data_IF_478752798280
#
_entry.id   IF_478752798280
#
_cell.length_a   1.000
_cell.length_b   1.000
_cell.length_c   1.000
_cell.angle_alpha   90.00
_cell.angle_beta   90.00
_cell.angle_gamma   90.00
#
_symmetry.space_group_name_H-M   'P 1'
#
loop_
_entity.id
_entity.type
_entity.pdbx_description
1 polymer ?
#
# COMPACT_ATOMS: atom_id res chain seq x y z
N UNK A 1 2.64 -5.34 28.21
CA UNK A 1 2.26 -6.40 27.03
C UNK A 1 3.21 -5.83 26.18
N UNK A 2 3.64 -6.48 25.02
CA UNK A 2 4.23 -5.65 23.80
C UNK A 2 3.35 -5.14 22.96
N UNK A 3 3.35 -3.58 22.55
CA UNK A 3 2.96 -3.07 21.72
C UNK A 3 2.60 -3.90 20.02
N UNK A 4 1.97 -3.39 19.33
CA UNK A 4 1.62 -4.39 17.99
C UNK A 4 2.39 -3.40 17.36
N UNK A 5 2.72 -4.12 16.03
CA UNK A 5 3.78 -3.22 14.85
C UNK A 5 2.74 -2.81 13.58
N UNK A 6 2.16 -2.24 12.82
CA UNK A 6 2.21 -1.65 11.96
C UNK A 6 3.05 -2.26 10.47
N UNK A 7 2.45 -3.12 9.66
CA UNK A 7 3.39 -3.38 8.32
C UNK A 7 2.23 -2.70 7.47
N UNK A 8 3.22 -2.05 6.62
CA UNK A 8 2.86 -1.35 5.32
C UNK A 8 3.30 -2.72 4.16
N UNK A 9 2.27 -3.63 3.87
CA UNK A 9 2.49 -4.45 2.88
C UNK A 9 2.06 -4.20 1.30
N UNK A 10 3.27 -4.23 0.51
CA UNK A 10 3.02 -4.23 -0.62
C UNK A 10 2.25 -6.42 -1.61
N UNK A 11 1.19 -5.86 -1.91
CA UNK A 11 0.98 -7.00 -2.60
C UNK A 11 0.84 -7.16 -4.13
N UNK A 12 1.60 -6.16 -4.44
CA UNK A 12 1.82 -6.32 -6.06
C UNK A 12 0.86 -5.94 -7.14
N UNK A 13 0.47 -6.14 -8.54
CA UNK A 13 0.20 -5.01 -9.07
C UNK A 13 -1.13 -5.47 -9.41
N UNK A 14 -1.77 -6.92 -8.75
CA UNK A 14 -2.92 -7.52 -9.41
C UNK A 14 -2.89 -9.17 -9.44
N UNK A 15 -2.03 -9.68 -10.01
CA UNK A 15 -1.49 -10.90 -10.04
C UNK A 15 -0.93 -11.31 -8.58
N UNK A 16 -1.62 -12.47 -7.91
CA UNK A 16 -1.40 -13.33 -6.33
C UNK A 16 0.37 -13.74 -7.07
N UNK A 17 0.82 -14.32 -7.52
CA UNK A 17 2.00 -14.57 -7.56
C UNK A 17 3.26 -13.66 -7.84
N UNK A 18 3.03 -12.66 -8.07
CA UNK A 18 3.41 -11.41 -7.90
C UNK A 18 3.70 -10.76 -6.04
N UNK A 19 3.07 -11.65 -5.20
CA UNK A 19 3.46 -11.17 -3.73
C UNK A 19 4.61 -11.82 -3.79
N UNK A 20 5.22 -10.84 -3.14
CA UNK A 20 6.93 -11.63 -2.58
C UNK A 20 6.33 -12.72 -1.18
N UNK A 21 7.78 -13.77 -1.13
CA UNK A 21 7.25 -13.75 -0.11
C UNK A 21 7.46 -13.49 1.52
N UNK A 22 7.98 -12.63 1.89
CA UNK A 22 7.85 -11.69 2.63
C UNK A 22 6.83 -10.64 2.85
N UNK A 23 5.63 -10.70 1.77
CA UNK A 23 4.47 -10.34 1.84
C UNK A 23 3.69 -11.21 2.51
N UNK A 24 3.74 -12.32 2.19
CA UNK A 24 2.85 -13.50 2.55
C UNK A 24 2.93 -13.90 3.78
N UNK A 25 4.65 -14.09 4.12
CA UNK A 25 4.72 -14.52 5.86
C UNK A 25 4.41 -13.07 6.62
N UNK A 26 4.47 -11.77 6.26
CA UNK A 26 3.84 -10.82 7.28
C UNK A 26 2.54 -10.72 7.39
N UNK A 27 1.84 -11.24 6.39
CA UNK A 27 0.10 -11.33 5.96
C UNK A 27 0.14 -12.59 7.02
N UNK A 28 0.45 -14.17 6.60
CA UNK A 28 0.48 -14.69 7.51
C UNK A 28 0.48 -14.71 8.67
N UNK A 29 1.24 -13.72 9.41
CA UNK A 29 1.59 -13.63 10.98
C UNK A 29 0.74 -13.11 11.43
N UNK A 30 0.47 -11.91 10.73
CA UNK A 30 -0.41 -10.49 11.43
C UNK A 30 -2.02 -11.07 11.59
N UNK A 31 -2.69 -10.77 13.01
CA UNK A 31 -3.93 -11.10 13.23
C UNK A 31 -5.08 -10.07 12.47
N UNK A 32 -4.97 -9.21 12.09
CA UNK A 32 -5.41 -8.04 11.60
C UNK A 32 -4.54 -7.76 10.48
N UNK A 33 -6.04 -7.57 9.30
CA UNK A 33 -5.44 -7.24 8.24
C UNK A 33 -6.27 -6.03 7.89
N UNK A 34 -5.27 -4.75 7.60
CA UNK A 34 -6.29 -3.63 7.37
C UNK A 34 -6.49 -3.35 5.95
N UNK A 35 -7.53 -3.14 5.20
CA UNK A 35 -7.82 -2.67 3.39
C UNK A 35 -7.99 -1.76 3.09
N UNK A 36 -7.28 -0.72 2.19
CA UNK A 36 -8.02 0.27 2.09
C UNK A 36 -9.18 -0.01 1.46
N UNK A 37 -9.87 0.73 1.29
CA UNK A 37 -11.32 0.90 0.52
C UNK A 37 -11.86 2.21 0.05
N UNK A 38 -12.19 2.48 -0.74
CA UNK A 38 -12.41 3.48 -1.39
C UNK A 38 -14.00 3.25 -2.17
N UNK A 39 -14.92 4.52 -1.77
CA UNK A 39 -16.65 4.16 -1.93
C UNK A 39 -16.47 3.83 -3.30
N UNK A 40 -17.51 2.31 -3.59
CA UNK A 40 -18.00 1.84 -4.72
C UNK A 40 -16.70 1.16 -5.61
N UNK A 41 -15.43 0.86 -5.09
CA UNK A 41 -14.19 0.09 -5.41
C UNK A 41 -14.09 -0.86 -4.37
N UNK A 42 -14.25 -1.91 -5.10
CA UNK A 42 -13.48 -3.17 -4.99
C UNK A 42 -12.66 -3.20 -3.83
N UNK A 43 -12.10 -3.58 -3.07
CA UNK A 43 -10.80 -3.71 -2.25
C UNK A 43 -9.43 -4.67 -2.45
N UNK A 44 -9.26 -3.63 -3.79
CA UNK A 44 -8.58 -5.12 -4.74
C UNK A 44 -7.30 -4.97 -4.35
N UNK A 45 -6.39 -4.69 -3.32
CA UNK A 45 -5.50 -5.26 -2.88
C UNK A 45 -5.67 -6.58 -1.42
N UNK A 46 -6.86 -6.40 -1.31
CA UNK A 46 -7.38 -7.55 -0.18
C UNK A 46 -7.79 -8.78 -1.04
N UNK A 47 -8.63 -8.34 -2.59
CA UNK A 47 -9.04 -9.81 -3.74
C UNK A 47 -7.50 -10.34 -3.89
N UNK A 48 -6.32 -9.46 -3.98
CA UNK A 48 -5.03 -9.95 -4.36
C UNK A 48 -4.43 -11.08 -3.44
N UNK A 49 -4.61 -10.47 -1.83
CA UNK A 49 -4.11 -11.39 -0.82
C UNK A 49 -4.93 -12.35 -0.63
N UNK A 50 -6.61 -12.45 -0.95
CA UNK A 50 -7.15 -13.58 -0.81
C UNK A 50 -6.66 -14.81 -1.55
N UNK A 51 -6.13 -14.01 -3.13
CA UNK A 51 -6.28 -15.46 -3.72
C UNK A 51 -4.85 -15.83 -3.73
N UNK A 52 -3.67 -15.26 -3.09
CA UNK A 52 -2.42 -15.56 -2.81
C UNK A 52 -2.73 -16.58 -1.46
N UNK A 53 -2.83 -15.94 -0.19
CA UNK A 53 -3.25 -17.10 1.09
C UNK A 53 -4.40 -16.59 1.53
N UNK A 54 -4.50 -17.73 2.87
CA UNK A 54 -6.02 -18.38 3.33
C UNK A 54 -5.40 -16.82 4.33
N UNK A 55 -7.03 -15.92 4.65
CA UNK A 55 -7.05 -15.18 5.77
C UNK A 55 -7.88 -15.45 6.63
N UNK A 56 -8.41 -16.64 6.55
CA UNK A 56 -9.49 -17.71 7.62
C UNK A 56 -9.10 -16.69 9.17
N UNK A 57 -9.94 -16.72 9.76
CA UNK A 57 -9.45 -16.34 11.22
C UNK A 57 -8.95 -14.88 11.48
N UNK A 58 -9.06 -14.61 10.41
CA UNK A 58 -7.99 -12.95 10.54
C UNK A 58 -9.44 -12.18 10.72
N UNK A 59 -8.81 -10.87 11.35
CA UNK A 59 -10.01 -9.83 11.61
C UNK A 59 -9.43 -8.59 10.31
N UNK A 60 -10.37 -8.34 9.65
CA UNK A 60 -10.30 -7.76 8.27
C UNK A 60 -10.99 -6.09 8.61
N UNK A 61 -9.98 -4.78 8.67
CA UNK A 61 -10.40 -3.57 9.37
C UNK A 61 -10.54 -2.86 8.15
N UNK A 62 -11.60 -2.34 7.43
CA UNK A 62 -11.64 -1.78 6.17
C UNK A 62 -11.48 -0.34 6.55
N UNK A 63 -10.39 0.04 6.13
CA UNK A 63 -9.78 1.29 6.13
C UNK A 63 -10.27 2.54 5.20
N UNK A 64 -11.28 3.37 5.08
CA UNK A 64 -12.20 4.32 4.06
C UNK A 64 -11.06 5.48 3.67
N UNK A 65 -10.65 5.85 2.19
CA UNK A 65 -10.23 6.60 1.80
C UNK A 65 -11.05 7.78 0.69
N UNK A 66 -11.84 8.32 0.69
CA UNK A 66 -12.32 8.84 -0.45
C UNK A 66 -11.92 10.32 -1.07
N UNK A 67 -12.28 9.94 -2.59
CA UNK A 67 -11.54 10.10 -3.70
C UNK A 67 -12.11 11.96 -3.51
N UNK A 68 -12.96 12.42 -2.08
CA UNK A 68 -13.25 13.78 -2.51
C UNK A 68 -12.85 14.80 -2.55
N UNK A 69 -12.68 16.00 -2.78
CA UNK A 69 -12.28 17.28 -2.71
C UNK A 69 -12.31 18.21 -1.37
N UNK A 70 -13.07 17.69 -0.36
CA UNK A 70 -13.82 18.21 0.69
C UNK A 70 -11.72 17.76 1.77
N UNK A 71 -11.44 18.90 2.04
CA UNK A 71 -10.47 18.10 3.06
C UNK A 71 -10.49 18.39 4.48
N UNK A 72 -11.74 18.91 4.94
CA UNK A 72 -12.05 18.31 5.99
C UNK A 72 -12.82 16.70 6.35
N UNK A 73 -13.35 16.44 5.39
CA UNK A 73 -14.05 14.96 5.23
C UNK A 73 -12.58 14.05 4.86
N UNK A 74 -11.38 14.70 4.16
CA UNK A 74 -10.45 13.41 4.30
C UNK A 74 -9.47 13.15 5.48
N UNK A 75 -9.73 14.54 6.40
CA UNK A 75 -8.93 14.74 7.11
C UNK A 75 -9.71 13.72 8.46
N UNK A 76 -11.13 13.71 8.61
CA UNK A 76 -12.09 12.86 9.32
C UNK A 76 -11.55 11.34 8.97
N UNK A 77 -11.60 10.99 7.69
CA UNK A 77 -10.88 9.69 7.51
C UNK A 77 -10.15 8.74 7.54
N UNK A 78 -8.73 9.75 6.91
CA UNK A 78 -7.62 9.54 7.82
C UNK A 78 -7.58 9.28 9.44
N UNK A 79 -7.92 10.40 10.01
CA UNK A 79 -7.70 10.45 11.34
C UNK A 79 -8.80 8.98 11.78
N UNK A 80 -9.96 8.87 11.59
CA UNK A 80 -10.39 7.64 11.85
C UNK A 80 -10.29 6.02 11.59
N UNK A 81 -8.99 6.15 10.18
CA UNK A 81 -7.80 5.10 10.13
C UNK A 81 -6.83 4.54 10.88
N UNK A 82 -6.78 5.84 11.65
CA UNK A 82 -5.33 5.99 12.63
C UNK A 82 -5.92 5.35 13.52
N UNK A 83 -6.77 5.96 14.14
CA UNK A 83 -7.25 5.75 15.43
C UNK A 83 -8.06 3.98 15.45
N UNK A 84 -8.32 3.38 14.34
CA UNK A 84 -9.16 2.29 14.36
C UNK A 84 -7.56 1.34 14.41
N UNK A 85 -6.62 1.15 13.40
CA UNK A 85 -5.22 1.07 13.46
C UNK A 85 -4.86 0.66 14.85
N UNK A 86 -4.03 2.06 15.04
CA UNK A 86 -3.73 2.53 16.82
C UNK A 86 -4.24 1.43 17.78
N UNK A 87 -5.91 1.38 17.99
CA UNK A 87 -6.49 0.58 18.74
C UNK A 87 -6.14 -1.07 18.59
N UNK A 88 -6.01 -1.23 17.42
CA UNK A 88 -5.36 -2.85 17.23
C UNK A 88 -4.23 -3.07 18.02
N UNK A 89 -3.10 -1.81 17.50
CA UNK A 89 -1.69 -1.95 18.20
C UNK A 89 -1.36 -1.65 19.66
N UNK A 90 -2.64 -1.26 20.13
CA UNK A 90 -2.43 -1.04 21.86
C UNK A 90 -2.97 -2.01 22.35
N UNK A 91 -3.68 -2.80 21.52
CA UNK A 91 -4.10 -4.50 21.91
C UNK A 91 -2.94 -5.18 21.93
N UNK A 92 -1.64 -5.09 21.24
CA UNK A 92 -0.53 -5.92 20.90
C UNK A 92 -0.86 -6.81 20.04
N UNK A 93 -1.37 -6.30 19.27
CA UNK A 93 -2.33 -6.71 17.83
C UNK A 93 -1.34 -6.59 16.40
N UNK A 94 -0.50 -7.09 15.94
CA UNK A 94 -0.03 -6.77 14.60
C UNK A 94 -0.86 -6.33 13.49
N UNK A 95 -0.73 -5.61 12.73
CA UNK A 95 -1.68 -5.05 11.28
C UNK A 95 -1.23 -5.11 10.09
N UNK A 96 -1.49 -5.42 9.27
CA UNK A 96 -0.96 -5.12 7.78
C UNK A 96 -1.83 -4.47 7.24
N UNK A 97 -1.50 -3.41 6.56
CA UNK A 97 -1.92 -2.26 6.09
C UNK A 97 -1.57 -2.66 4.39
N UNK A 98 -2.55 -3.60 3.88
CA UNK A 98 -2.12 -3.65 2.25
C UNK A 98 -2.57 -2.45 1.41
N UNK A 99 -0.99 -2.63 0.62
CA UNK A 99 -1.16 -1.72 -0.41
C UNK A 99 -0.53 -2.58 -1.71
N UNK A 100 -1.29 -2.06 -2.92
CA UNK A 100 -1.45 -2.17 -4.19
C UNK A 100 0.00 -2.32 -4.70
N UNK A 101 0.63 -2.77 -5.08
CA UNK A 101 1.49 -2.47 -5.65
C UNK A 101 3.09 -2.72 -4.89
N UNK A 102 3.57 -1.32 -4.65
CA UNK A 102 4.30 -1.45 -3.47
C UNK A 102 4.12 -0.45 -2.35
N UNK A 103 4.39 -0.98 -1.31
CA UNK A 103 4.36 -0.12 -0.27
C UNK A 103 4.90 1.49 0.35
N UNK A 104 6.18 1.94 -0.84
CA UNK A 104 6.35 3.20 -0.65
C UNK A 104 6.27 3.63 -1.67
N UNK A 105 5.63 3.42 -3.07
CA UNK A 105 5.04 4.60 -4.12
C UNK A 105 3.81 4.65 -3.63
N UNK A 106 3.27 5.79 -3.82
CA UNK A 106 1.98 6.24 -3.77
C UNK A 106 1.03 5.58 -2.73
N UNK A 107 1.78 5.30 -1.89
CA UNK A 107 0.85 3.98 -1.08
C UNK A 107 0.29 4.60 0.14
N UNK A 108 -1.03 4.33 0.52
CA UNK A 108 -1.55 4.40 1.58
C UNK A 108 -0.52 4.44 2.84
N UNK A 109 -0.03 3.22 2.93
CA UNK A 109 0.57 3.60 4.47
C UNK A 109 1.89 4.82 4.51
N UNK A 110 1.97 5.20 3.23
CA UNK A 110 3.29 6.49 3.79
C UNK A 110 2.52 7.57 4.42
N UNK A 111 0.53 8.00 3.92
CA UNK A 111 0.22 8.08 4.36
C UNK A 111 -0.34 8.25 6.18
N UNK A 112 -0.23 7.60 6.62
CA UNK A 112 -0.97 6.57 7.88
C UNK A 112 0.48 6.63 8.48
N UNK A 113 1.69 5.83 8.66
CA UNK A 113 2.69 5.75 9.03
C UNK A 113 3.26 6.51 10.13
N UNK A 114 3.13 7.78 9.53
CA UNK A 114 3.82 8.98 10.19
C UNK A 114 3.21 9.48 11.38
N UNK A 115 1.90 9.50 11.38
CA UNK A 115 0.83 9.75 12.27
C UNK A 115 0.84 8.20 13.42
N UNK A 116 0.56 7.09 12.94
CA UNK A 116 1.03 5.85 13.75
C UNK A 116 2.09 6.17 14.44
N UNK A 117 3.25 6.30 13.70
CA UNK A 117 4.60 6.62 14.68
C UNK A 117 4.36 7.68 15.65
N UNK A 118 3.93 8.77 15.53
CA UNK A 118 3.36 10.12 16.51
C UNK A 118 2.76 9.69 17.59
N UNK A 119 2.30 8.55 17.52
CA UNK A 119 1.27 8.05 18.77
C UNK A 119 2.48 7.05 19.48
N UNK A 120 3.80 6.72 18.89
CA UNK A 120 4.62 5.78 19.79
C UNK A 120 4.63 4.07 19.40
N UNK A 121 3.95 4.33 18.18
CA UNK A 121 3.97 2.64 17.85
C UNK A 121 4.54 2.21 16.31
N UNK A 122 5.59 1.14 16.61
CA UNK A 122 6.66 0.89 15.60
C UNK A 122 5.44 0.81 14.31
N UNK A 123 6.41 1.17 13.30
CA UNK A 123 5.73 1.22 11.98
C UNK A 123 7.03 0.60 10.92
N UNK A 124 6.88 -0.73 9.57
CA UNK A 124 7.54 -1.57 8.60
C UNK A 124 7.16 -1.60 7.55
N UNK A 125 7.75 -1.28 6.36
CA UNK A 125 7.41 -1.61 5.06
C UNK A 125 8.11 -2.97 4.76
N UNK A 126 7.06 -3.50 3.91
CA UNK A 126 7.55 -4.90 3.17
C UNK A 126 7.00 -4.42 1.75
N UNK A 127 8.09 -4.22 0.95
CA UNK A 127 8.08 -3.87 -0.32
C UNK A 127 7.10 -4.99 -1.05
N UNK A 128 6.96 -4.81 -2.57
CA UNK A 128 6.09 -5.33 -3.15
C UNK A 128 6.51 -5.05 -4.68
N UNK A 129 5.73 -5.31 -5.82
CA UNK A 129 6.22 -5.05 -6.99
C UNK A 129 5.07 -3.87 -7.45
N UNK A 130 5.85 -3.13 -8.07
CA UNK A 130 4.83 -2.11 -8.63
C UNK A 130 4.34 -2.04 -10.20
N UNK A 131 3.42 -1.50 -10.53
CA UNK A 131 2.69 -2.10 -11.77
C UNK A 131 3.79 -1.96 -13.05
N UNK A 132 4.46 -0.31 -12.93
CA UNK A 132 5.28 -0.19 -14.10
C UNK A 132 6.42 -1.71 -14.74
N UNK A 133 7.13 -2.54 -13.23
CA UNK A 133 7.83 -3.23 -13.58
C UNK A 133 7.01 -4.48 -14.35
N UNK A 134 6.12 -4.67 -13.57
CA UNK A 134 5.29 -6.09 -13.95
C UNK A 134 4.73 -5.72 -15.74
N UNK A 135 4.27 -4.65 -15.68
CA UNK A 135 4.01 -4.11 -17.20
C UNK A 135 5.25 -4.62 -18.32
N UNK A 136 6.31 -3.59 -17.64
CA UNK A 136 8.15 -3.88 -18.32
C UNK A 136 8.31 -5.33 -18.53
N UNK A 137 8.29 -6.31 -17.43
CA UNK A 137 8.31 -7.51 -17.29
C UNK A 137 7.17 -8.13 -18.70
N UNK A 138 6.25 -7.59 -18.58
CA UNK A 138 5.23 -8.88 -19.16
C UNK A 138 5.10 -8.19 -20.74
N UNK A 139 5.80 -7.44 -21.22
CA UNK A 139 6.30 -6.49 -22.77
C UNK A 139 7.10 -7.06 -22.78
N UNK A 140 8.17 -7.84 -22.21
CA UNK A 140 9.82 -7.47 -22.24
C UNK A 140 10.18 -6.69 -23.04
N UNK A 141 9.90 -5.19 -22.06
CA UNK A 141 11.00 -4.33 -22.36
C UNK A 141 11.43 -3.60 -21.46
N UNK A 142 12.92 -3.26 -21.47
CA UNK A 142 13.74 -2.61 -21.10
C UNK A 142 13.23 -1.49 -20.39
N UNK A 143 13.07 -0.89 -19.29
CA UNK A 143 12.75 0.53 -18.52
C UNK A 143 13.80 1.20 -18.63
N UNK A 144 15.54 1.19 -18.50
CA UNK A 144 16.44 2.22 -18.63
C UNK A 144 17.05 1.62 -19.74
N UNK A 145 16.74 1.67 -20.87
CA UNK A 145 17.85 1.12 -22.10
C UNK A 145 18.92 2.31 -22.35
N UNK A 146 19.95 1.44 -22.94
CA UNK A 146 21.28 1.82 -23.02
C UNK A 146 22.08 2.35 -21.73
N UNK A 147 21.40 2.34 -20.10
CA UNK A 147 22.23 2.25 -19.00
C UNK A 147 22.57 4.05 -19.14
N UNK A 148 22.20 4.88 -20.03
CA UNK A 148 22.09 6.39 -20.02
C UNK A 148 20.75 7.53 -19.84
N UNK A 149 19.73 6.61 -19.72
CA UNK A 149 18.31 6.74 -19.22
C UNK A 149 17.84 7.48 -17.81
N UNK A 150 17.53 7.74 -17.33
CA UNK A 150 16.51 8.23 -16.16
C UNK A 150 15.23 7.80 -16.00
N UNK A 151 15.03 6.95 -15.28
CA UNK A 151 13.52 6.51 -14.72
C UNK A 151 12.56 7.67 -14.14
N UNK A 152 11.59 8.01 -14.46
CA UNK A 152 10.73 9.05 -13.99
C UNK A 152 9.16 8.15 -13.44
N UNK A 153 8.97 8.17 -12.71
CA UNK A 153 7.76 7.89 -11.73
C UNK A 153 6.56 8.86 -11.84
N UNK A 154 6.16 8.92 -12.77
CA UNK A 154 4.76 10.17 -12.64
C UNK A 154 3.59 9.27 -12.71
N UNK A 155 2.81 9.88 -11.67
CA UNK A 155 1.05 9.33 -11.52
C UNK A 155 0.19 9.93 -12.24
N UNK A 156 -0.60 8.86 -13.26
CA UNK A 156 -1.27 9.13 -14.60
C UNK A 156 -2.14 10.22 -14.24
N UNK A 157 -2.58 10.88 -12.93
CA UNK A 157 -3.54 11.82 -12.65
C UNK A 157 -2.76 13.29 -12.31
N UNK A 158 -1.73 12.83 -12.26
CA UNK A 158 -1.46 14.42 -11.88
C UNK A 158 -1.12 15.51 -13.09
N UNK A 159 -1.49 16.43 -12.81
CA UNK A 159 -1.51 17.50 -13.90
C UNK A 159 0.17 18.67 -14.10
N UNK A 160 0.94 17.46 -13.98
CA UNK A 160 2.53 18.30 -14.57
C UNK A 160 2.85 16.85 -15.94
N UNK A 161 2.16 15.77 -16.25
CA UNK A 161 2.74 14.77 -16.97
C UNK A 161 3.18 15.24 -18.15
N UNK A 162 2.95 16.12 -18.60
CA UNK A 162 2.83 17.27 -19.90
C UNK A 162 4.44 17.84 -19.59
N UNK A 163 4.75 18.55 -18.79
CA UNK A 163 6.17 19.24 -18.36
C UNK A 163 6.95 17.72 -17.97
N UNK A 164 6.23 16.71 -17.59
CA UNK A 164 7.13 15.03 -17.21
C UNK A 164 7.87 14.87 -18.16
N UNK A 165 7.28 14.91 -19.58
CA UNK A 165 7.45 14.08 -20.81
C UNK A 165 9.06 14.79 -21.11
N UNK A 166 8.83 16.25 -20.44
CA UNK A 166 10.26 16.90 -21.43
C UNK A 166 11.53 17.17 -20.86
N UNK A 167 11.45 16.15 -19.62
CA UNK A 167 12.27 16.18 -18.32
C UNK A 167 13.83 15.39 -19.19
N UNK A 168 14.98 15.29 -18.53
CA UNK A 168 15.59 14.86 -19.66
C UNK A 168 15.57 12.88 -18.99
N UNK A 169 16.07 12.51 -20.04
CA UNK A 169 15.79 10.64 -19.93
C UNK A 169 14.46 10.16 -20.02
N UNK A 170 13.45 10.98 -20.22
CA UNK A 170 11.82 10.33 -20.74
C UNK A 170 11.67 10.14 -22.02
#
# INVERSE_FOLDING_TARGET
>A
MSEGVLYGVGVGPGDPELLTVKALRTIAACPVIAAPQTAGVAATALDIARAACDLSGKDVLFVRFSMTRDAARRAAEHEAAVDAICGHLGAGRDVALLNLGDASIYATFQRIAPDVRSRGFETRAVPGIPSFCAVAAALERDLTPDMAASLHIVPGGYGGIDDAISWPGT
#
